data_IF_070434567712
#
_entry.id   IF_070434567712
#
_cell.length_a   1.000
_cell.length_b   1.000
_cell.length_c   1.000
_cell.angle_alpha   90.00
_cell.angle_beta   90.00
_cell.angle_gamma   90.00
#
_symmetry.space_group_name_H-M   'P 1'
#
loop_
_entity.id
_entity.type
_entity.pdbx_description
1 polymer ?
#
# COMPACT_ATOMS: atom_id res chain seq x y z
N UNK A 1 -24.19 -16.00 10.40
CA UNK A 1 -24.22 -16.37 8.93
C UNK A 1 -23.05 -16.11 9.09
N UNK A 2 -21.89 -15.36 8.52
CA UNK A 2 -20.42 -15.15 8.08
C UNK A 2 -19.76 -16.45 8.83
N UNK A 3 -20.20 -15.87 10.58
CA UNK A 3 -18.97 -17.09 11.50
C UNK A 3 -19.50 -18.21 11.34
N UNK A 4 -20.61 -18.89 10.75
CA UNK A 4 -21.03 -20.75 10.47
C UNK A 4 -20.18 -20.68 9.48
N UNK A 5 -19.58 -20.15 8.67
CA UNK A 5 -18.78 -20.27 7.35
C UNK A 5 -17.44 -21.14 7.82
N UNK A 6 -16.73 -20.81 9.15
CA UNK A 6 -15.28 -20.34 9.98
C UNK A 6 -15.29 -21.74 10.93
N UNK A 7 -16.62 -21.67 12.05
CA UNK A 7 -16.51 -22.57 12.85
C UNK A 7 -16.24 -23.96 12.58
N UNK A 8 -16.07 -24.75 13.32
CA UNK A 8 -15.14 -25.85 13.56
C UNK A 8 -14.33 -26.37 12.39
N UNK A 9 -13.73 -25.23 11.86
CA UNK A 9 -13.14 -25.52 10.35
C UNK A 9 -11.56 -26.33 10.82
N UNK A 10 -11.32 -27.11 10.25
CA UNK A 10 -10.07 -27.93 9.78
C UNK A 10 -8.99 -28.24 8.79
N UNK A 11 -7.84 -27.81 8.79
CA UNK A 11 -6.97 -28.42 7.39
C UNK A 11 -5.48 -28.96 7.85
N UNK A 12 -5.45 -29.59 6.45
CA UNK A 12 -4.31 -30.32 6.46
C UNK A 12 -3.54 -29.78 5.61
N UNK A 13 -2.41 -29.88 5.60
CA UNK A 13 -0.91 -29.17 4.83
C UNK A 13 -0.35 -30.39 4.17
N UNK A 14 -0.28 -30.08 2.91
CA UNK A 14 0.33 -31.49 2.09
C UNK A 14 1.99 -31.03 1.71
N UNK A 15 3.15 -31.76 2.35
CA UNK A 15 4.22 -30.74 1.67
C UNK A 15 5.10 -32.55 1.39
N UNK A 16 6.07 -32.59 0.07
CA UNK A 16 6.33 -33.26 -0.90
C UNK A 16 6.24 -34.61 -0.51
N UNK A 17 4.15 -34.53 -1.29
CA UNK A 17 3.51 -35.83 -1.11
C UNK A 17 3.38 -36.53 0.19
N UNK A 18 3.24 -35.68 1.54
CA UNK A 18 3.44 -36.69 2.72
C UNK A 18 2.29 -35.05 3.41
N UNK A 19 1.05 -36.24 3.70
CA UNK A 19 -0.37 -35.34 4.34
C UNK A 19 0.28 -35.01 6.04
N UNK A 20 -0.14 -33.95 6.80
CA UNK A 20 -0.18 -33.77 7.92
C UNK A 20 -1.15 -34.13 8.35
N UNK A 21 -1.88 -34.61 9.80
CA UNK A 21 -2.89 -34.55 10.72
C UNK A 21 -3.77 -33.58 10.77
N UNK A 22 -5.09 -33.16 10.63
CA UNK A 22 -6.21 -32.35 10.46
C UNK A 22 -6.01 -31.56 12.06
N UNK A 23 -5.61 -30.13 11.74
CA UNK A 23 -5.72 -29.40 13.05
C UNK A 23 -6.79 -28.23 12.45
N UNK A 24 -7.16 -27.61 13.84
CA UNK A 24 -8.19 -26.44 13.71
C UNK A 24 -7.80 -25.40 12.98
N UNK A 25 -8.45 -24.38 12.55
CA UNK A 25 -8.12 -23.19 12.13
C UNK A 25 -8.45 -22.16 12.88
N UNK A 26 -7.95 -21.49 14.21
CA UNK A 26 -8.13 -20.48 14.82
C UNK A 26 -8.12 -19.40 14.11
N UNK A 27 -7.31 -19.25 13.37
CA UNK A 27 -6.97 -17.87 12.83
C UNK A 27 -7.02 -17.44 11.16
N UNK A 28 -7.22 -16.41 10.47
CA UNK A 28 -6.69 -16.20 8.93
C UNK A 28 -8.09 -16.93 8.44
N UNK A 29 -7.84 -16.09 7.19
CA UNK A 29 -8.74 -17.11 5.83
C UNK A 29 -8.29 -17.44 4.87
N UNK A 30 -8.45 -19.11 4.87
CA UNK A 30 -8.45 -19.53 3.70
C UNK A 30 -8.16 -19.14 2.43
N UNK A 31 -7.26 -18.97 1.72
CA UNK A 31 -6.64 -18.56 0.30
C UNK A 31 -7.27 -19.39 -0.56
N UNK A 32 -7.75 -18.66 -1.63
CA UNK A 32 -8.76 -19.23 -2.78
C UNK A 32 -10.23 -19.29 -2.17
N UNK A 33 -10.91 -18.85 -0.97
CA UNK A 33 -11.74 -18.57 -0.38
C UNK A 33 -12.65 -17.44 -0.90
N UNK A 34 -13.91 -17.16 -1.55
CA UNK A 34 -14.44 -16.77 -2.95
C UNK A 34 -14.71 -14.90 -1.58
N UNK A 35 -14.80 -15.20 -0.43
CA UNK A 35 -14.73 -14.13 0.78
C UNK A 35 -13.75 -13.49 1.74
N UNK A 36 -12.49 -15.09 1.36
CA UNK A 36 -11.55 -14.07 2.26
C UNK A 36 -10.94 -12.77 1.96
N UNK A 37 -10.71 -12.21 0.36
CA UNK A 37 -10.29 -10.99 -0.07
C UNK A 37 -11.54 -10.09 0.75
N UNK A 38 -12.46 -9.81 0.77
CA UNK A 38 -13.49 -8.78 1.15
C UNK A 38 -13.52 -9.21 2.81
N UNK A 39 -13.25 -10.29 3.53
CA UNK A 39 -13.13 -10.28 5.09
C UNK A 39 -11.74 -9.59 5.34
N UNK A 40 -10.78 -10.11 4.33
CA UNK A 40 -9.36 -9.26 4.97
C UNK A 40 -9.35 -7.55 4.52
N UNK A 41 -9.95 -6.79 3.67
CA UNK A 41 -10.53 -5.74 3.23
C UNK A 41 -11.16 -4.97 4.56
N UNK A 42 -12.20 -5.91 5.05
CA UNK A 42 -13.11 -5.04 6.07
C UNK A 42 -12.18 -5.33 7.58
N UNK A 43 -11.20 -6.23 7.66
CA UNK A 43 -10.93 -6.04 9.10
C UNK A 43 -9.29 -4.94 8.42
N UNK A 44 -8.38 -4.90 7.62
CA UNK A 44 -7.86 -3.54 7.02
C UNK A 44 -8.29 -2.24 7.34
N UNK A 45 -9.63 -2.17 6.47
CA UNK A 45 -10.44 -0.62 7.25
C UNK A 45 -10.72 -0.56 8.62
N UNK A 46 -10.78 -1.90 9.44
CA UNK A 46 -10.53 -0.85 10.55
C UNK A 46 -9.35 -1.19 11.81
N UNK A 47 -8.59 -1.36 10.96
CA UNK A 47 -6.76 -1.29 11.58
C UNK A 47 -6.97 0.14 11.20
N UNK A 48 -6.95 0.47 10.29
CA UNK A 48 -6.86 1.67 9.44
C UNK A 48 -7.67 2.60 10.68
N UNK A 49 -8.67 2.58 10.22
CA UNK A 49 -9.99 3.37 11.63
C UNK A 49 -9.18 3.58 12.87
N UNK A 50 -8.89 2.19 13.27
CA UNK A 50 -8.31 2.67 14.60
C UNK A 50 -7.17 3.37 14.83
N UNK A 51 -6.33 3.21 13.63
CA UNK A 51 -4.58 3.26 13.74
C UNK A 51 -5.07 4.96 13.63
N UNK A 52 -5.64 5.50 12.95
CA UNK A 52 -5.69 7.14 12.05
C UNK A 52 -7.06 7.59 12.58
N UNK A 53 -7.62 7.53 13.32
CA UNK A 53 -9.00 7.85 13.87
C UNK A 53 -8.96 9.49 13.93
N UNK A 54 -7.53 9.61 15.04
CA UNK A 54 -7.29 10.76 15.95
C UNK A 54 -6.29 11.61 15.33
N UNK A 55 -5.59 11.39 14.02
CA UNK A 55 -4.23 11.59 13.30
C UNK A 55 -4.45 12.26 12.17
N UNK A 56 -4.07 13.17 11.76
CA UNK A 56 -4.34 13.54 10.22
C UNK A 56 -2.49 14.05 9.85
N UNK A 57 -1.83 12.65 10.15
CA UNK A 57 -0.85 12.50 8.77
C UNK A 57 -1.11 11.86 7.67
N UNK A 58 -0.83 12.55 6.68
CA UNK A 58 -1.38 12.60 4.97
C UNK A 58 -1.42 13.13 4.25
N UNK A 59 -1.45 13.01 2.94
CA UNK A 59 -1.61 14.34 1.85
C UNK A 59 -3.16 14.78 1.44
N UNK A 60 -2.80 15.46 2.18
CA UNK A 60 -4.12 16.75 1.55
C UNK A 60 -4.16 17.07 0.15
N UNK A 61 -5.66 16.34 -0.41
CA UNK A 61 -5.68 16.75 -1.82
C UNK A 61 -6.83 17.37 -1.72
N UNK A 62 -6.94 18.79 -2.65
CA UNK A 62 -8.13 19.98 -2.52
C UNK A 62 -8.70 19.64 -3.93
N UNK A 63 -10.21 19.03 -4.43
CA UNK A 63 -10.62 18.64 -5.64
C UNK A 63 -11.57 19.46 -5.86
N UNK A 64 -12.08 19.59 -7.10
CA UNK A 64 -13.45 19.73 -6.93
C UNK A 64 -14.38 19.01 -7.60
N UNK A 65 -16.10 18.45 -7.53
CA UNK A 65 -16.64 17.59 -7.56
C UNK A 65 -17.34 17.72 -9.21
N UNK A 66 -16.55 18.45 -9.49
CA UNK A 66 -17.69 19.32 -11.20
C UNK A 66 -17.44 18.72 -12.13
N UNK A 67 -16.86 17.59 -12.38
CA UNK A 67 -16.68 16.90 -13.61
C UNK A 67 -15.07 17.03 -14.36
N UNK A 68 -15.13 18.80 -14.06
CA UNK A 68 -13.67 19.07 -14.96
C UNK A 68 -12.30 19.18 -14.58
N UNK A 69 -11.44 18.10 -14.54
CA UNK A 69 -10.10 17.95 -13.69
C UNK A 69 -9.33 18.70 -13.94
N UNK A 70 -9.40 19.47 -15.29
CA UNK A 70 -7.88 20.31 -15.93
C UNK A 70 -7.84 22.13 -15.43
N UNK A 71 -9.25 22.42 -15.09
CA UNK A 71 -9.49 23.74 -14.74
C UNK A 71 -9.28 24.14 -13.49
N UNK A 72 -7.78 24.51 -13.17
CA UNK A 72 -7.26 24.75 -11.65
C UNK A 72 -7.62 26.18 -11.52
N UNK A 73 -8.39 27.36 -12.66
CA UNK A 73 -9.12 28.31 -11.80
C UNK A 73 -10.24 28.02 -10.88
N UNK A 74 -10.82 26.83 -11.06
CA UNK A 74 -11.77 26.33 -10.11
C UNK A 74 -11.19 26.01 -8.83
N UNK A 75 -10.16 25.61 -8.22
CA UNK A 75 -9.63 25.00 -7.19
C UNK A 75 -9.21 26.63 -6.30
N UNK A 76 -9.59 27.90 -6.63
CA UNK A 76 -9.48 29.11 -6.19
C UNK A 76 -11.00 29.63 -5.97
N UNK A 77 -11.96 28.97 -6.10
CA UNK A 77 -13.12 29.21 -5.43
C UNK A 77 -13.57 28.25 -3.73
N UNK A 78 -13.08 29.28 -3.38
CA UNK A 78 -12.94 28.76 -1.99
C UNK A 78 -14.65 27.64 -1.39
N UNK A 79 -15.12 28.50 -1.90
CA UNK A 79 -17.11 27.99 -1.81
C UNK A 79 -17.33 26.19 -2.61
N UNK A 80 -16.39 26.27 -3.41
CA UNK A 80 -16.57 24.86 -4.85
C UNK A 80 -15.52 24.06 -4.21
N UNK A 81 -14.53 23.96 -3.31
CA UNK A 81 -13.75 23.34 -2.97
C UNK A 81 -13.70 22.17 -1.80
N UNK A 82 -13.21 20.85 -2.03
CA UNK A 82 -13.46 19.97 -1.00
C UNK A 82 -11.65 19.57 -0.95
N UNK A 83 -12.07 19.35 0.18
CA UNK A 83 -10.58 18.63 0.61
C UNK A 83 -10.69 17.53 1.35
N UNK A 84 -10.08 16.36 0.98
CA UNK A 84 -9.90 14.73 1.80
C UNK A 84 -8.22 14.81 1.52
N UNK A 85 -8.10 13.99 2.74
CA UNK A 85 -6.75 13.48 3.39
C UNK A 85 -6.40 11.98 2.72
N UNK A 86 -5.44 11.83 1.90
CA UNK A 86 -4.69 10.32 1.80
C UNK A 86 -3.89 10.29 2.83
N UNK A 87 -3.95 9.14 3.40
CA UNK A 87 -2.83 8.59 4.34
C UNK A 87 -2.15 7.28 3.53
N UNK A 88 -3.00 6.30 2.97
CA UNK A 88 -2.76 5.25 2.51
C UNK A 88 -2.85 4.91 1.54
N UNK A 89 -1.89 3.96 0.47
CA UNK A 89 -2.50 3.18 -0.90
C UNK A 89 -2.61 1.98 -0.38
N UNK A 90 -4.02 0.97 -0.28
CA UNK A 90 -4.03 -0.39 0.22
C UNK A 90 -4.16 -1.23 -1.52
N UNK A 91 -3.76 -2.29 -1.44
CA UNK A 91 -3.71 -3.18 -2.36
C UNK A 91 -3.83 -4.93 -2.05
N UNK A 92 -4.86 -5.60 -1.34
CA UNK A 92 -4.79 -6.61 -0.92
C UNK A 92 -3.39 -6.63 0.58
N UNK A 93 -2.71 -7.68 0.97
CA UNK A 93 -1.70 -7.19 1.85
C UNK A 93 -0.39 -5.66 1.89
N UNK A 94 -0.55 -5.57 0.51
CA UNK A 94 0.28 -4.45 0.64
C UNK A 94 -0.35 -3.01 0.81
N UNK A 95 0.67 -1.96 1.30
CA UNK A 95 0.32 -0.82 1.94
C UNK A 95 1.37 -0.20 1.95
N UNK A 96 1.16 1.12 1.20
CA UNK A 96 1.69 2.21 1.11
C UNK A 96 1.21 3.57 1.84
N UNK A 97 1.99 3.75 2.86
CA UNK A 97 1.56 5.23 3.39
C UNK A 97 2.37 6.40 2.91
N UNK A 98 1.49 7.49 2.76
CA UNK A 98 1.64 8.51 1.90
C UNK A 98 1.71 9.68 3.19
N UNK A 99 3.16 10.93 3.40
CA UNK A 99 2.99 11.93 4.21
C UNK A 99 4.12 12.87 3.61
N UNK A 100 3.48 14.45 3.71
CA UNK A 100 4.75 15.67 3.87
C UNK A 100 5.89 15.68 4.19
N UNK A 101 5.98 15.27 5.50
CA UNK A 101 7.06 15.08 5.92
C UNK A 101 7.68 13.74 6.90
N UNK A 102 9.02 13.61 7.01
CA UNK A 102 9.38 12.82 7.39
C UNK A 102 9.01 12.38 8.74
N UNK A 103 8.51 13.52 9.82
CA UNK A 103 8.07 13.53 11.00
C UNK A 103 6.95 12.57 11.31
N UNK A 104 5.95 13.20 10.16
CA UNK A 104 4.52 12.76 9.68
C UNK A 104 4.69 11.03 8.99
N UNK A 105 5.56 11.03 8.55
CA UNK A 105 6.13 9.74 8.35
C UNK A 105 6.20 8.70 9.53
N UNK A 106 6.80 8.99 10.15
CA UNK A 106 7.50 8.11 11.36
C UNK A 106 6.38 8.01 12.15
N UNK A 107 5.49 8.81 12.65
CA UNK A 107 3.93 9.07 13.53
C UNK A 107 3.13 8.05 12.38
N UNK A 108 3.39 8.35 10.95
CA UNK A 108 2.30 7.48 10.40
C UNK A 108 2.57 5.84 10.24
N UNK A 109 3.96 5.66 10.22
CA UNK A 109 4.73 4.42 10.67
C UNK A 109 4.25 3.71 12.21
N UNK A 110 4.60 4.69 13.10
CA UNK A 110 4.41 3.65 14.80
C UNK A 110 2.85 3.63 14.36
N UNK A 111 2.13 4.46 14.37
CA UNK A 111 0.15 4.71 14.46
C UNK A 111 -0.36 3.18 13.44
N UNK A 112 0.32 2.96 12.39
CA UNK A 112 -0.27 2.05 11.37
C UNK A 112 0.73 0.78 12.20
N UNK A 113 1.92 0.57 12.44
CA UNK A 113 2.08 -0.58 13.11
C UNK A 113 1.81 -0.92 14.68
N UNK A 114 1.29 -0.05 15.50
CA UNK A 114 0.47 -0.31 16.56
C UNK A 114 -1.16 -1.04 16.64
N UNK A 115 -1.20 -0.65 15.31
CA UNK A 115 -2.91 -1.17 14.87
C UNK A 115 -2.76 -1.94 14.11
N UNK A 116 -2.13 -2.67 13.60
CA UNK A 116 -1.73 -3.80 12.72
C UNK A 116 -1.51 -5.13 14.23
N UNK A 117 -0.54 -4.55 15.03
CA UNK A 117 -0.21 -5.37 16.36
C UNK A 117 -1.56 -5.28 17.19
N UNK A 118 -2.50 -4.62 17.08
CA UNK A 118 -3.76 -4.95 17.85
C UNK A 118 -4.87 -5.40 16.77
N UNK A 119 -4.74 -5.84 15.98
CA UNK A 119 -5.46 -6.93 14.91
C UNK A 119 -4.90 -8.11 14.49
N UNK A 120 -3.78 -7.98 15.60
CA UNK A 120 -2.63 -9.26 15.05
C UNK A 120 -2.04 -9.95 13.88
N UNK A 121 -1.86 -8.45 13.24
CA UNK A 121 -1.19 -8.97 11.84
C UNK A 121 0.42 -8.30 12.33
N UNK A 122 0.86 -9.12 11.67
CA UNK A 122 2.45 -8.92 11.34
C UNK A 122 3.06 -7.98 10.38
N UNK A 123 3.88 -7.29 10.27
CA UNK A 123 4.25 -6.40 9.00
C UNK A 123 6.08 -6.96 8.95
N UNK A 124 6.02 -7.35 7.54
CA UNK A 124 7.37 -7.83 7.01
C UNK A 124 8.23 -6.94 6.94
N UNK A 125 9.46 -6.56 7.82
CA UNK A 125 10.55 -5.76 8.20
C UNK A 125 11.39 -5.97 6.68
N UNK A 126 11.48 -7.30 6.07
CA UNK A 126 12.32 -7.47 4.53
C UNK A 126 11.49 -6.37 3.55
N UNK A 127 10.12 -6.33 3.05
CA UNK A 127 9.81 -5.77 2.37
C UNK A 127 9.17 -4.25 2.52
N UNK A 128 9.86 -3.67 3.87
CA UNK A 128 9.48 -1.90 3.76
C UNK A 128 10.89 -1.30 2.95
N UNK A 129 10.17 -0.50 2.42
CA UNK A 129 11.64 0.62 1.78
C UNK A 129 10.68 1.71 1.78
N UNK A 130 11.80 2.68 1.57
CA UNK A 130 10.65 4.31 2.16
C UNK A 130 11.37 5.22 1.02
N UNK A 131 10.67 5.89 0.02
CA UNK A 131 11.21 6.69 -0.99
C UNK A 131 10.60 8.31 -0.56
N UNK A 132 11.66 9.09 -0.71
CA UNK A 132 11.28 10.59 -0.86
C UNK A 132 11.39 11.29 -1.67
N UNK A 133 10.13 12.23 -2.49
CA UNK A 133 9.99 12.80 -3.17
C UNK A 133 10.38 14.46 -3.15
N UNK A 134 11.56 15.31 -3.26
CA UNK A 134 11.25 16.49 -2.82
C UNK A 134 11.20 17.70 -3.81
N UNK A 135 10.86 18.76 -3.41
CA UNK A 135 10.31 19.39 -4.48
C UNK A 135 11.16 19.77 -5.68
N UNK A 136 10.58 20.14 -6.73
CA UNK A 136 11.50 20.34 -7.82
C UNK A 136 13.10 21.19 -7.64
N UNK A 137 13.87 20.88 -8.36
CA UNK A 137 15.45 21.72 -7.57
C UNK A 137 15.73 21.41 -6.01
N UNK A 138 15.27 21.02 -5.29
CA UNK A 138 15.46 21.03 -3.70
C UNK A 138 16.61 20.02 -3.83
N UNK A 139 17.75 19.98 -2.96
CA UNK A 139 18.68 19.25 -2.61
C UNK A 139 18.38 17.74 -1.77
N UNK A 140 18.53 16.69 -2.58
CA UNK A 140 18.22 15.63 -2.14
C UNK A 140 18.27 15.01 -0.43
N UNK A 141 17.92 15.27 0.50
CA UNK A 141 18.08 14.44 1.94
C UNK A 141 17.39 13.52 2.13
N UNK A 142 17.80 12.32 2.37
CA UNK A 142 16.98 11.50 2.32
C UNK A 142 16.56 11.38 4.20
N UNK A 143 15.07 10.95 4.17
CA UNK A 143 14.78 10.97 5.38
C UNK A 143 14.94 9.36 5.93
N UNK A 144 14.98 9.45 7.63
CA UNK A 144 15.54 8.54 8.78
C UNK A 144 14.17 7.92 8.94
N UNK A 145 13.80 7.31 8.30
CA UNK A 145 12.57 6.50 9.03
C UNK A 145 12.76 5.34 9.72
N UNK A 146 12.50 4.74 11.12
CA UNK A 146 12.76 3.73 11.57
C UNK A 146 11.46 2.76 11.63
N UNK A 147 12.07 1.33 11.78
CA UNK A 147 10.52 0.24 11.87
C UNK A 147 11.66 -0.99 13.13
N UNK A 148 10.75 -0.48 14.21
CA UNK A 148 11.35 -1.66 15.30
C UNK A 148 12.74 -1.29 15.19
N UNK A 149 12.87 -0.04 16.02
CA UNK A 149 14.37 0.10 15.82
C UNK A 149 16.10 0.33 14.90
N UNK A 150 15.23 0.05 13.82
CA UNK A 150 16.29 -0.61 12.25
C UNK A 150 15.54 0.88 11.78
N UNK A 151 16.50 1.34 10.86
CA UNK A 151 16.12 2.68 9.93
C UNK A 151 16.01 1.73 8.37
N UNK A 152 14.90 2.49 7.80
CA UNK A 152 14.58 1.39 6.44
C UNK A 152 15.11 2.16 5.13
N UNK A 153 15.76 1.35 4.41
CA UNK A 153 15.94 1.51 2.96
C UNK A 153 15.17 2.61 2.23
N UNK A 154 16.37 3.92 2.29
CA UNK A 154 15.89 4.44 1.34
C UNK A 154 15.69 4.60 -0.41
N UNK A 155 15.04 4.46 -1.21
CA UNK A 155 14.60 4.24 -2.69
C UNK A 155 14.69 5.08 -3.83
N UNK A 156 15.69 5.21 -4.84
CA UNK A 156 15.69 6.07 -6.00
C UNK A 156 14.22 5.47 -6.69
N UNK A 157 13.71 4.65 -6.65
CA UNK A 157 12.56 3.76 -7.55
C UNK A 157 11.34 3.06 -6.57
N UNK A 158 10.27 3.32 -6.82
CA UNK A 158 9.22 2.62 -5.87
C UNK A 158 8.44 1.57 -6.86
N UNK A 159 8.17 0.55 -7.22
CA UNK A 159 7.42 -0.31 -7.66
C UNK A 159 5.78 -0.26 -6.74
N UNK A 160 4.91 -0.27 -6.94
CA UNK A 160 3.63 -0.31 -6.80
C UNK A 160 2.68 -0.67 -7.60
N UNK A 161 1.70 -1.85 -7.43
CA UNK A 161 0.94 -2.67 -8.21
C UNK A 161 1.53 -2.31 -9.72
N UNK A 162 2.57 -2.62 -9.90
CA UNK A 162 2.66 -2.91 -11.76
C UNK A 162 3.54 -1.05 -12.26
N UNK A 163 3.18 -0.56 -11.33
CA UNK A 163 3.64 1.24 -12.03
C UNK A 163 4.65 1.33 -10.96
N UNK A 164 5.74 2.43 -11.92
CA UNK A 164 7.69 2.72 -11.16
C UNK A 164 6.83 4.11 -11.04
N UNK A 165 7.14 4.60 -9.52
CA UNK A 165 7.47 5.93 -8.90
C UNK A 165 8.96 6.19 -8.92
N UNK A 166 9.22 7.37 -9.17
CA UNK A 166 10.60 7.61 -9.10
C UNK A 166 10.75 8.98 -8.23
N UNK A 167 11.93 8.76 -7.50
CA UNK A 167 12.23 10.05 -6.85
C UNK A 167 12.16 11.54 -7.26
N UNK A 168 12.47 11.25 -8.11
CA UNK A 168 12.33 12.59 -9.14
C UNK A 168 11.32 13.14 -9.65
N UNK A 169 10.00 12.66 -9.16
CA UNK A 169 8.78 12.97 -9.86
C UNK A 169 8.57 13.05 -11.53
N UNK A 170 9.03 12.68 -12.28
CA UNK A 170 9.32 12.44 -13.69
C UNK A 170 8.77 11.22 -14.12
N UNK A 171 7.73 11.23 -14.60
CA UNK A 171 6.77 10.20 -15.78
C UNK A 171 8.05 9.35 -16.59
N UNK A 172 9.06 9.98 -17.16
CA UNK A 172 10.39 9.45 -18.05
C UNK A 172 10.60 7.98 -17.76
N UNK A 173 11.01 7.47 -16.52
CA UNK A 173 11.26 6.72 -16.38
C UNK A 173 10.21 5.42 -16.02
N UNK A 174 9.27 5.60 -15.98
CA UNK A 174 8.10 4.79 -15.97
C UNK A 174 7.94 4.84 -17.11
N UNK A 175 7.73 5.71 -18.29
CA UNK A 175 7.01 5.40 -19.41
C UNK A 175 8.12 4.09 -20.31
N UNK A 176 9.59 5.05 -20.09
CA UNK A 176 10.71 4.36 -20.93
C UNK A 176 11.11 2.54 -20.61
N UNK A 177 10.25 2.56 -18.85
CA UNK A 177 10.38 1.06 -18.48
C UNK A 177 9.01 0.11 -18.78
N UNK A 178 8.31 0.73 -19.50
CA UNK A 178 6.62 0.26 -20.15
C UNK A 178 6.75 -0.08 -21.57
N UNK A 179 7.52 1.12 -22.02
CA UNK A 179 7.94 0.59 -23.65
C UNK A 179 9.21 -0.24 -23.57
N UNK A 180 9.80 -0.58 -22.35
CA UNK A 180 11.02 -2.18 -23.03
C UNK A 180 10.16 -3.24 -22.29
N UNK A 181 9.16 -3.12 -21.49
CA UNK A 181 8.42 -4.39 -21.07
C UNK A 181 7.60 -4.77 -22.40
N UNK A 182 6.96 -4.01 -23.03
CA UNK A 182 6.05 -4.16 -24.16
C UNK A 182 7.12 -4.55 -25.49
N UNK A 183 8.32 -4.18 -25.71
CA UNK A 183 9.50 -4.80 -26.38
C UNK A 183 9.44 -5.96 -26.08
N UNK A 184 10.25 -5.99 -25.46
CA UNK A 184 10.57 -7.74 -24.62
C UNK A 184 9.59 -8.54 -24.86
N UNK A 185 7.98 -8.26 -24.68
CA UNK A 185 6.95 -8.94 -24.64
C UNK A 185 6.65 -9.37 -26.30
N UNK A 186 6.66 -8.43 -27.08
CA UNK A 186 7.16 -8.40 -28.51
C UNK A 186 7.50 -9.17 -28.96
N UNK A 187 8.87 -9.01 -28.74
CA UNK A 187 10.46 -10.06 -29.20
C UNK A 187 10.30 -11.17 -28.75
N UNK A 188 9.53 -11.70 -28.04
CA UNK A 188 9.28 -13.11 -27.48
C UNK A 188 7.93 -14.17 -28.07
N UNK A 189 7.07 -12.79 -28.38
CA UNK A 189 6.15 -13.59 -29.42
C UNK A 189 6.75 -13.72 -30.97
N UNK A 190 7.31 -12.94 -31.32
CA UNK A 190 8.00 -13.00 -32.72
C UNK A 190 8.95 -14.23 -32.86
N UNK A 191 9.55 -14.53 -31.47
CA UNK A 191 10.67 -15.94 -31.41
C UNK A 191 9.71 -17.18 -31.02
N UNK A 192 8.76 -16.83 -30.86
CA UNK A 192 8.13 -18.46 -30.99
C UNK A 192 6.87 -18.51 -31.89
N UNK A 193 7.13 -17.76 -32.86
CA UNK A 193 6.59 -17.78 -34.43
C UNK A 193 7.00 -18.28 -35.22
#
# INVERSE_FOLDING_TARGET
>A
MLRQLHDGMTVRVTDNGTVSEAFAVTNGVKQGCVLAPILFSLMFSAILMDAFLDEQPGIRIAYSPDGHLLNSRRLQASTRVSTTTVHDMLFADDCALNTLTAEDMQRSMDLFTAGCANFGLTISTAQMIVMHQPPPSAEYNAPRINFNGSERKNVKTFAYLGSTLSRKTRIDDEVSQRISKASQAFGRLQASL
#
